data_IF_615028237302
#
_entry.id   IF_615028237302
#
_cell.length_a   1.000
_cell.length_b   1.000
_cell.length_c   1.000
_cell.angle_alpha   90.00
_cell.angle_beta   90.00
_cell.angle_gamma   90.00
#
_symmetry.space_group_name_H-M   'P 1'
#
loop_
_entity.id
_entity.type
_entity.pdbx_description
1 polymer ?
#
# COMPACT_ATOMS: atom_id res chain seq x y z
N UNK A 1 41.38 9.82 26.58
CA UNK A 1 42.01 9.74 25.49
C UNK A 1 41.42 8.97 24.84
N UNK A 2 41.41 8.59 23.28
CA UNK A 2 40.71 8.18 22.14
C UNK A 2 39.85 6.69 22.17
N UNK A 3 40.84 5.63 22.99
CA UNK A 3 40.11 4.52 23.66
C UNK A 3 38.48 4.48 24.26
N UNK A 4 38.96 5.69 25.46
CA UNK A 4 37.72 5.82 25.67
C UNK A 4 36.09 6.18 25.20
N UNK A 5 36.49 6.80 24.27
CA UNK A 5 35.52 7.71 23.38
C UNK A 5 34.83 6.15 22.51
N UNK A 6 35.64 5.47 22.31
CA UNK A 6 35.16 4.35 21.39
C UNK A 6 34.45 3.11 21.89
N UNK A 7 35.02 2.86 23.52
CA UNK A 7 34.65 1.98 24.67
C UNK A 7 33.14 2.24 24.59
N UNK A 8 32.93 3.97 25.20
CA UNK A 8 31.85 4.76 25.46
C UNK A 8 31.03 4.44 24.04
N UNK A 9 31.08 4.34 22.91
CA UNK A 9 30.27 4.34 21.64
C UNK A 9 29.46 3.13 21.76
N UNK A 10 30.65 1.99 22.22
CA UNK A 10 29.85 0.73 22.02
C UNK A 10 29.39 0.26 22.92
N UNK A 11 29.75 0.66 24.19
CA UNK A 11 28.97 0.71 25.03
C UNK A 11 27.15 1.62 25.37
N UNK A 12 27.27 2.84 24.68
CA UNK A 12 26.09 3.37 24.49
C UNK A 12 25.25 2.69 22.91
N UNK A 13 25.53 2.08 21.88
CA UNK A 13 25.03 1.57 20.91
C UNK A 13 24.53 0.05 21.47
N UNK A 14 25.20 -0.22 22.33
CA UNK A 14 24.66 -1.74 22.86
C UNK A 14 23.57 -1.69 23.77
N UNK A 15 23.77 -0.80 24.93
CA UNK A 15 23.03 -0.21 25.67
C UNK A 15 21.36 0.09 24.69
N UNK A 16 21.35 0.89 23.39
CA UNK A 16 20.40 1.01 22.42
C UNK A 16 19.95 -0.04 21.71
N UNK A 17 20.95 -0.85 21.18
CA UNK A 17 20.44 -1.86 20.85
C UNK A 17 19.22 -3.00 22.09
N UNK A 18 19.73 -3.14 23.10
CA UNK A 18 19.18 -3.35 23.89
C UNK A 18 18.11 -3.19 25.18
N UNK A 19 17.53 -2.25 24.40
CA UNK A 19 16.31 -1.15 25.00
C UNK A 19 15.18 -1.88 25.11
N UNK A 20 15.11 -2.74 23.90
CA UNK A 20 13.49 -4.01 23.90
C UNK A 20 13.97 -5.14 24.06
N UNK A 21 15.38 -5.56 24.59
CA UNK A 21 15.56 -6.54 24.34
C UNK A 21 14.63 -8.42 24.72
N UNK A 22 13.93 -7.37 25.63
CA UNK A 22 12.81 -8.65 26.36
C UNK A 22 11.54 -8.73 25.08
N UNK A 23 11.16 -7.20 24.97
CA UNK A 23 9.90 -8.07 23.46
C UNK A 23 10.76 -8.41 22.13
N UNK A 24 11.79 -7.78 22.35
CA UNK A 24 12.73 -8.91 20.67
C UNK A 24 12.83 -10.46 21.09
N UNK A 25 13.07 -10.91 22.35
CA UNK A 25 12.97 -12.08 22.61
C UNK A 25 11.90 -12.66 22.72
N UNK A 26 10.70 -12.01 22.80
CA UNK A 26 9.26 -12.45 22.84
C UNK A 26 8.74 -12.81 21.77
N UNK A 27 9.40 -11.83 20.74
CA UNK A 27 8.78 -12.56 19.19
C UNK A 27 9.37 -12.78 18.66
N UNK A 28 10.77 -13.38 18.77
CA UNK A 28 11.57 -14.27 18.41
C UNK A 28 11.10 -15.74 18.49
N UNK A 29 10.78 -15.66 20.34
CA UNK A 29 10.57 -16.97 20.49
C UNK A 29 8.73 -17.47 20.03
N UNK A 30 8.14 -16.36 19.85
CA UNK A 30 6.92 -16.29 19.43
C UNK A 30 6.84 -16.93 17.84
N UNK A 31 7.99 -16.42 17.40
CA UNK A 31 7.82 -16.89 15.92
C UNK A 31 8.60 -18.39 15.66
N UNK A 32 10.11 -18.73 16.33
CA UNK A 32 9.98 -19.54 17.01
C UNK A 32 9.07 -21.23 17.18
N UNK A 33 7.97 -20.28 17.46
CA UNK A 33 6.53 -21.63 17.86
C UNK A 33 6.00 -22.17 16.83
N UNK A 34 6.06 -20.97 15.38
CA UNK A 34 5.61 -21.14 14.15
C UNK A 34 6.27 -22.02 13.19
N UNK A 35 7.80 -21.22 13.31
CA UNK A 35 8.57 -22.15 12.06
C UNK A 35 9.89 -22.32 12.96
N UNK A 36 10.40 -23.33 12.22
CA UNK A 36 11.68 -23.75 12.77
C UNK A 36 12.81 -23.02 12.78
N UNK A 37 13.45 -22.58 14.38
CA UNK A 37 14.28 -21.77 14.98
C UNK A 37 15.72 -21.88 13.96
N UNK A 38 15.91 -22.92 13.56
CA UNK A 38 17.26 -23.60 12.82
C UNK A 38 17.22 -22.91 11.47
N UNK A 39 15.84 -22.58 10.99
CA UNK A 39 16.09 -21.79 9.58
C UNK A 39 16.15 -20.38 9.41
N UNK A 40 16.02 -19.54 10.62
CA UNK A 40 15.95 -18.44 10.17
C UNK A 40 16.84 -18.02 10.55
N UNK A 41 18.08 -18.30 10.63
CA UNK A 41 19.73 -17.72 10.69
C UNK A 41 19.99 -18.38 8.81
N UNK A 42 19.59 -19.12 8.37
CA UNK A 42 19.72 -19.26 7.03
C UNK A 42 19.26 -17.81 5.91
N UNK A 43 18.31 -17.29 6.78
CA UNK A 43 17.79 -15.55 5.94
C UNK A 43 18.59 -14.45 6.51
N UNK A 44 19.22 -13.60 5.94
CA UNK A 44 19.50 -12.54 6.27
C UNK A 44 18.29 -11.23 6.57
N UNK A 45 18.39 -10.54 7.42
CA UNK A 45 17.13 -9.72 8.14
C UNK A 45 16.21 -9.24 6.96
N UNK A 46 16.88 -8.95 5.48
CA UNK A 46 16.77 -8.02 4.17
C UNK A 46 15.80 -9.10 3.63
N UNK A 47 16.33 -10.70 3.72
CA UNK A 47 15.33 -11.47 2.94
C UNK A 47 14.48 -11.75 3.91
N UNK A 48 13.91 -11.84 5.29
CA UNK A 48 13.03 -11.99 6.17
C UNK A 48 11.91 -11.06 6.17
N UNK A 49 12.59 -9.75 5.86
CA UNK A 49 12.00 -8.90 5.18
C UNK A 49 10.81 -8.47 4.33
N UNK A 50 11.91 -8.95 3.15
CA UNK A 50 11.12 -9.47 2.12
C UNK A 50 10.23 -10.42 2.38
N UNK A 51 10.06 -11.46 2.66
CA UNK A 51 9.52 -12.89 2.54
C UNK A 51 8.11 -12.32 3.18
N UNK A 52 8.14 -12.05 4.66
CA UNK A 52 7.26 -11.26 5.48
C UNK A 52 6.54 -9.98 5.39
N UNK A 53 7.06 -8.85 5.25
CA UNK A 53 6.78 -7.61 4.50
C UNK A 53 6.45 -7.26 2.76
N UNK A 54 6.85 -8.40 2.07
CA UNK A 54 6.86 -8.64 0.71
C UNK A 54 8.06 -7.14 -0.20
N UNK A 55 8.00 -6.86 -1.31
CA UNK A 55 8.76 -6.16 -1.77
C UNK A 55 8.54 -4.31 -1.26
N UNK A 56 9.72 -3.79 -0.93
CA UNK A 56 9.19 -2.62 -0.39
C UNK A 56 8.99 -1.78 -1.82
N UNK A 57 9.25 -1.95 -3.07
CA UNK A 57 8.90 -0.95 -3.74
C UNK A 57 7.53 -1.80 -5.37
N UNK A 58 6.60 -0.92 -5.42
CA UNK A 58 5.12 -1.83 -6.12
C UNK A 58 5.53 -1.83 -7.37
N UNK A 59 5.46 -3.58 -7.80
CA UNK A 59 6.20 -4.01 -8.76
C UNK A 59 5.03 -3.66 -9.88
N UNK A 60 4.74 -2.68 -11.08
CA UNK A 60 3.40 -2.01 -11.56
C UNK A 60 2.88 -2.99 -12.45
N UNK A 61 4.16 -4.09 -12.89
CA UNK A 61 3.79 -5.32 -13.90
C UNK A 61 3.25 -6.74 -12.92
N UNK A 62 3.40 -6.55 -12.05
CA UNK A 62 2.87 -7.62 -11.07
C UNK A 62 1.62 -7.45 -10.91
N UNK A 63 1.45 -5.92 -10.44
CA UNK A 63 -0.30 -5.53 -10.38
C UNK A 63 -0.99 -5.52 -11.89
N UNK A 64 -0.45 -5.48 -12.83
CA UNK A 64 -1.25 -5.30 -13.97
C UNK A 64 -1.33 -6.51 -14.65
N UNK A 65 -0.53 -7.61 -14.34
CA UNK A 65 -1.10 -8.97 -14.50
C UNK A 65 -1.91 -9.36 -13.41
N UNK A 66 -2.09 -8.72 -12.21
CA UNK A 66 -3.25 -9.50 -11.29
C UNK A 66 -4.30 -8.19 -11.30
N UNK A 67 -4.59 -7.70 -12.73
CA UNK A 67 -5.64 -6.77 -12.48
C UNK A 67 -6.94 -7.62 -13.17
N UNK A 68 -8.03 -7.24 -13.40
CA UNK A 68 -9.30 -7.26 -13.65
C UNK A 68 -9.93 -6.27 -14.26
N UNK A 69 -10.70 -6.36 -15.61
CA UNK A 69 -11.43 -5.03 -16.47
C UNK A 69 -12.67 -5.35 -16.22
N UNK A 70 -13.39 -4.39 -15.53
CA UNK A 70 -15.16 -4.68 -15.55
C UNK A 70 -15.82 -4.26 -16.99
N UNK A 71 -16.82 -4.33 -16.76
CA UNK A 71 -17.31 -4.41 -18.08
C UNK A 71 -17.61 -2.75 -18.37
N UNK A 72 -17.31 -2.50 -20.00
CA UNK A 72 -17.03 -1.26 -20.64
C UNK A 72 -15.83 -0.83 -20.37
N UNK A 73 -14.66 -1.59 -19.81
CA UNK A 73 -13.01 -1.22 -20.06
C UNK A 73 -12.36 -2.71 -20.60
N UNK A 74 -11.80 -2.20 -21.35
CA UNK A 74 -10.94 -2.92 -22.36
C UNK A 74 -9.53 -2.59 -21.87
N UNK A 75 -8.63 -3.38 -21.65
CA UNK A 75 -7.17 -3.43 -21.74
C UNK A 75 -6.41 -3.07 -22.66
N UNK A 76 -7.01 -3.16 -23.98
CA UNK A 76 -6.53 -2.11 -25.27
C UNK A 76 -6.58 -0.93 -24.91
N UNK A 77 -8.14 -0.72 -24.52
CA UNK A 77 -8.67 1.27 -24.71
C UNK A 77 -7.10 2.08 -23.97
N UNK A 78 -6.65 3.13 -25.01
CA UNK A 78 -5.87 4.06 -24.58
C UNK A 78 -6.12 4.62 -23.42
N UNK A 79 -7.52 4.43 -22.66
CA UNK A 79 -7.59 5.34 -20.91
C UNK A 79 -6.81 4.19 -20.44
N UNK A 80 -6.92 2.95 -20.54
CA UNK A 80 -6.14 2.13 -19.49
C UNK A 80 -4.71 1.86 -20.08
N UNK A 81 -3.72 1.83 -21.18
CA UNK A 81 -2.67 1.80 -21.57
C UNK A 81 -2.45 3.67 -20.66
N UNK A 82 -2.81 4.49 -21.21
CA UNK A 82 -2.23 5.44 -20.05
C UNK A 82 -1.72 5.08 -18.79
N UNK A 83 -3.53 4.93 -17.71
CA UNK A 83 -3.00 4.49 -16.71
C UNK A 83 -1.58 4.07 -16.37
N UNK A 84 -1.43 2.39 -16.86
CA UNK A 84 -0.53 1.89 -16.84
C UNK A 84 0.90 2.22 -16.84
N UNK A 85 0.75 2.71 -18.00
CA UNK A 85 2.19 4.24 -18.84
C UNK A 85 2.15 5.14 -17.55
N UNK A 86 1.25 5.52 -17.06
CA UNK A 86 1.28 6.79 -15.64
C UNK A 86 1.80 6.64 -14.55
N UNK A 87 1.23 5.12 -14.13
CA UNK A 87 1.51 4.71 -12.85
C UNK A 87 3.08 3.85 -13.10
N UNK A 88 3.36 3.51 -14.00
CA UNK A 88 4.73 3.21 -14.44
C UNK A 88 5.94 4.46 -14.14
N UNK A 89 5.00 5.19 -14.58
CA UNK A 89 6.16 6.69 -14.25
C UNK A 89 6.24 7.45 -12.67
N UNK A 90 5.66 6.53 -11.91
CA UNK A 90 5.95 7.23 -10.25
C UNK A 90 6.91 6.69 -10.24
N UNK A 91 7.16 7.54 -8.95
CA UNK A 91 8.56 7.05 -8.25
C UNK A 91 8.19 5.71 -7.08
N UNK A 92 9.53 5.81 -6.60
CA UNK A 92 8.51 4.38 -5.41
C UNK A 92 7.64 5.06 -4.47
N UNK A 93 7.73 6.24 -3.84
CA UNK A 93 7.07 6.78 -2.86
C UNK A 93 5.61 7.27 -3.54
N UNK A 94 5.08 7.60 -4.72
CA UNK A 94 3.84 7.71 -5.86
C UNK A 94 2.95 6.49 -5.66
N UNK A 95 3.83 5.56 -5.73
CA UNK A 95 3.64 4.12 -6.20
C UNK A 95 2.67 3.50 -5.05
N UNK A 96 3.41 3.59 -3.80
CA UNK A 96 3.26 3.63 -2.30
C UNK A 96 1.96 4.21 -2.05
N UNK A 97 1.90 5.23 -2.34
CA UNK A 97 0.94 6.04 -1.94
C UNK A 97 -0.65 5.87 -2.52
N UNK A 98 -0.11 5.33 -4.05
CA UNK A 98 -1.56 5.59 -5.40
C UNK A 98 -2.10 3.54 -4.43
N UNK A 99 -0.89 2.74 -3.89
CA UNK A 99 -1.82 1.45 -4.02
C UNK A 99 -2.19 1.23 -2.10
N UNK A 100 -1.86 2.27 -1.36
CA UNK A 100 -2.70 2.81 -0.15
C UNK A 100 -3.81 3.29 -0.20
N UNK A 101 -3.86 4.18 -1.33
CA UNK A 101 -5.27 4.75 -1.73
C UNK A 101 -6.22 3.91 -2.32
N UNK A 102 -6.10 2.78 -3.44
CA UNK A 102 -6.24 1.88 -3.86
C UNK A 102 -7.17 0.11 -2.94
N UNK A 103 -5.80 0.09 -2.03
CA UNK A 103 -5.66 -1.33 -1.16
C UNK A 103 -5.71 -0.92 -0.19
N UNK A 104 -5.44 0.14 1.18
CA UNK A 104 -4.79 0.12 2.34
C UNK A 104 -3.80 -0.19 2.25
N UNK A 105 -2.72 -0.85 1.34
CA UNK A 105 -1.38 -1.60 1.76
C UNK A 105 -0.50 -0.31 0.98
N UNK A 106 1.01 -1.02 1.14
CA UNK A 106 1.50 0.07 1.04
C UNK A 106 2.72 -0.78 0.33
N UNK A 107 2.55 -2.63 0.20
CA UNK A 107 3.33 -3.15 -0.34
C UNK A 107 2.33 -4.23 -1.05
N UNK A 108 2.77 -4.89 -2.36
CA UNK A 108 2.07 -5.88 -2.87
C UNK A 108 2.62 -7.40 -2.17
N UNK A 109 1.93 -8.30 -2.38
CA UNK A 109 2.08 -9.67 -2.14
C UNK A 109 3.37 -9.93 -2.84
N UNK A 110 4.36 -11.29 -2.35
CA UNK A 110 5.42 -12.01 -2.90
C UNK A 110 5.28 -12.08 -4.53
N UNK A 111 4.04 -12.88 -4.80
CA UNK A 111 3.65 -13.60 -6.24
C UNK A 111 2.41 -13.16 -6.17
N UNK A 112 1.71 -13.27 -7.75
CA UNK A 112 0.71 -13.26 -8.13
C UNK A 112 -0.36 -14.55 -7.63
N UNK A 113 0.61 -15.39 -7.41
CA UNK A 113 -0.27 -16.75 -6.40
C UNK A 113 -1.39 -15.94 -5.14
N UNK A 114 -0.27 -15.15 -4.48
CA UNK A 114 -0.45 -14.24 -2.91
C UNK A 114 -1.07 -13.32 -2.96
N UNK A 115 -2.04 -13.10 -3.92
CA UNK A 115 -3.35 -12.19 -4.08
C UNK A 115 -4.37 -12.84 -3.94
N UNK A 116 -4.95 -12.02 -2.47
CA UNK A 116 -6.39 -13.19 -2.07
C UNK A 116 -7.19 -12.14 -2.69
N UNK A 117 -7.19 -11.53 -3.79
CA UNK A 117 -8.38 -10.28 -4.78
C UNK A 117 -7.61 -9.71 -5.45
N UNK A 118 -8.33 -9.84 -6.80
CA UNK A 118 -7.51 -9.26 -7.76
C UNK A 118 -7.92 -8.05 -7.74
N UNK A 119 -6.67 -6.74 -8.83
CA UNK A 119 -7.03 -5.37 -8.74
C UNK A 119 -8.29 -5.09 -9.66
N UNK A 120 -9.39 -4.46 -9.68
CA UNK A 120 -10.41 -3.74 -10.66
C UNK A 120 -10.05 -2.94 -11.23
N UNK A 121 -9.99 -3.05 -12.35
CA UNK A 121 -10.32 -0.95 -12.88
C UNK A 121 -11.77 -1.23 -13.75
N UNK A 122 -12.14 -0.08 -12.92
CA UNK A 122 -13.69 0.09 -13.34
C UNK A 122 -14.17 1.12 -14.06
N UNK A 123 -14.86 1.53 -15.20
CA UNK A 123 -15.15 2.74 -16.10
C UNK A 123 -15.48 3.56 -14.63
N UNK A 124 -15.40 4.99 -15.04
CA UNK A 124 -16.06 5.93 -14.02
C UNK A 124 -17.29 6.48 -14.27
N UNK A 125 -18.35 6.17 -13.74
CA UNK A 125 -19.80 6.35 -13.37
C UNK A 125 -20.32 7.65 -13.13
N UNK A 126 -21.18 7.92 -13.72
CA UNK A 126 -22.03 9.43 -13.05
C UNK A 126 -22.85 9.16 -11.68
N UNK A 127 -22.60 9.84 -10.63
CA UNK A 127 -23.38 9.59 -9.44
C UNK A 127 -24.51 9.90 -9.80
N UNK A 128 -25.26 8.56 -9.24
CA UNK A 128 -26.67 8.64 -9.18
C UNK A 128 -27.38 9.76 -8.17
N UNK A 129 -28.35 10.05 -9.36
CA UNK A 129 -29.51 11.64 -8.97
C UNK A 129 -28.55 12.71 -9.52
N UNK A 130 -27.21 12.75 -10.13
CA UNK A 130 -27.33 13.71 -11.00
C UNK A 130 -28.20 14.77 -11.51
N UNK A 131 -28.55 16.10 -11.44
CA UNK A 131 -28.85 16.98 -11.83
C UNK A 131 -29.08 17.03 -13.25
N UNK A 132 -30.40 17.02 -14.19
CA UNK A 132 -30.18 17.37 -15.82
C UNK A 132 -29.20 18.07 -15.66
N UNK A 133 -28.27 18.19 -16.49
CA UNK A 133 -27.35 19.01 -17.27
C UNK A 133 -25.63 19.39 -16.04
N UNK A 134 -26.28 18.70 -15.25
CA UNK A 134 -24.89 18.62 -14.68
C UNK A 134 -24.10 18.50 -15.10
N UNK A 135 -22.49 18.99 -14.90
CA UNK A 135 -21.48 18.28 -15.36
C UNK A 135 -21.01 16.82 -14.86
N UNK A 136 -20.66 15.71 -15.91
CA UNK A 136 -20.44 14.20 -15.56
C UNK A 136 -19.02 14.20 -16.09
N UNK A 137 -18.61 13.01 -15.48
CA UNK A 137 -17.42 12.24 -15.69
C UNK A 137 -16.92 11.47 -16.98
N UNK A 138 -18.71 11.86 -17.82
CA UNK A 138 -18.58 11.01 -19.26
C UNK A 138 -18.16 11.80 -20.06
N UNK A 139 -18.58 13.27 -19.87
CA UNK A 139 -18.39 14.45 -20.59
C UNK A 139 -17.37 15.36 -20.22
N UNK A 140 -16.92 15.43 -19.13
CA UNK A 140 -16.08 15.98 -18.75
C UNK A 140 -15.05 15.23 -17.72
N UNK A 141 -14.67 13.92 -18.26
CA UNK A 141 -13.61 13.30 -16.80
C UNK A 141 -12.38 14.13 -16.69
N UNK A 142 -11.82 15.05 -17.07
CA UNK A 142 -10.86 16.05 -16.20
C UNK A 142 -11.36 16.76 -15.32
N UNK A 143 -12.57 16.91 -15.04
CA UNK A 143 -13.17 17.69 -13.90
C UNK A 143 -12.87 16.57 -12.48
N UNK A 144 -13.33 15.47 -12.75
CA UNK A 144 -13.37 14.40 -11.77
C UNK A 144 -12.08 14.13 -10.94
N UNK A 145 -12.24 13.09 -9.93
CA UNK A 145 -11.00 12.55 -9.47
C UNK A 145 -11.47 11.07 -9.93
N UNK A 146 -10.41 10.03 -9.61
CA UNK A 146 -10.61 8.96 -9.60
C UNK A 146 -10.94 8.57 -8.31
N UNK A 147 -11.81 7.31 -7.87
CA UNK A 147 -12.50 6.95 -6.65
C UNK A 147 -12.25 5.62 -6.67
N UNK A 148 -11.45 5.48 -5.71
CA UNK A 148 -10.69 4.01 -5.07
C UNK A 148 -12.07 3.39 -3.91
N UNK A 149 -12.02 1.86 -3.61
CA UNK A 149 -12.87 1.34 -3.20
C UNK A 149 -12.38 0.18 -2.66
N UNK A 150 -11.34 0.48 -1.36
CA UNK A 150 -10.58 0.03 -0.77
C UNK A 150 -10.52 -1.78 -0.65
N UNK A 151 -12.19 -1.31 -0.06
CA UNK A 151 -12.29 -3.03 0.27
C UNK A 151 -12.52 -4.05 -1.15
N UNK A 152 -12.66 -3.56 -1.98
CA UNK A 152 -12.91 -4.50 -3.30
C UNK A 152 -11.46 -4.43 -3.88
N UNK A 153 -10.46 -3.79 -3.56
CA UNK A 153 -9.60 -3.52 -4.46
C UNK A 153 -9.80 -3.08 -5.99
N UNK A 154 -10.59 -2.00 -5.45
CA UNK A 154 -11.04 -1.26 -7.27
C UNK A 154 -11.31 0.26 -6.97
N UNK A 155 -10.79 0.52 -8.88
CA UNK A 155 -11.04 1.78 -8.80
C UNK A 155 -11.42 2.21 -10.31
N UNK A 156 -12.19 3.05 -10.17
CA UNK A 156 -13.01 3.87 -10.45
C UNK A 156 -12.13 4.93 -11.57
N UNK A 157 -11.81 5.00 -13.07
CA UNK A 157 -11.08 5.60 -13.48
C UNK A 157 -11.62 6.41 -14.61
N UNK A 158 -12.27 8.02 -14.39
CA UNK A 158 -12.27 8.89 -15.49
C UNK A 158 -11.61 8.23 -17.14
N UNK A 159 -12.26 8.69 -17.85
CA UNK A 159 -11.00 8.35 -19.21
C UNK A 159 -10.56 10.02 -19.58
N UNK A 160 -9.54 9.88 -18.92
CA UNK A 160 -8.35 11.30 -18.67
C UNK A 160 -8.15 11.49 -20.39
N UNK A 161 -8.08 12.82 -20.69
CA UNK A 161 -7.61 13.53 -21.75
C UNK A 161 -6.43 13.08 -21.96
N UNK A 162 -4.97 13.23 -21.48
CA UNK A 162 -4.21 13.23 -21.26
C UNK A 162 -2.94 12.54 -20.27
N UNK A 163 -2.02 12.39 -20.46
CA UNK A 163 -1.11 11.44 -19.43
C UNK A 163 -0.86 12.37 -18.15
N UNK A 164 -0.55 13.64 -18.53
CA UNK A 164 -0.24 14.80 -17.28
C UNK A 164 -1.76 14.71 -16.61
N UNK A 165 -3.01 15.19 -17.37
CA UNK A 165 -3.73 14.63 -16.31
C UNK A 165 -4.30 13.91 -15.19
N UNK A 166 -3.65 12.86 -16.19
CA UNK A 166 -4.20 11.64 -15.49
C UNK A 166 -3.34 11.01 -14.08
N UNK A 167 -2.20 11.95 -14.22
CA UNK A 167 -0.90 11.55 -13.28
C UNK A 167 -1.08 12.78 -12.26
N UNK A 168 -1.70 13.68 -12.75
CA UNK A 168 -1.99 14.86 -11.60
C UNK A 168 -3.62 14.36 -10.51
N UNK A 169 -4.30 13.95 -11.18
CA UNK A 169 -5.46 13.70 -10.61
C UNK A 169 -5.12 12.38 -9.87
N UNK A 170 -4.35 11.41 -9.82
CA UNK A 170 -4.04 10.27 -9.22
C UNK A 170 -3.12 10.35 -8.35
N UNK A 171 -2.25 11.41 -8.18
CA UNK A 171 -1.10 11.93 -7.57
C UNK A 171 -2.10 12.43 -6.45
N UNK A 172 -2.99 13.39 -6.73
CA UNK A 172 -3.84 14.28 -6.15
C UNK A 172 -4.78 13.30 -5.35
N UNK A 173 -5.39 12.03 -5.67
CA UNK A 173 -6.44 11.74 -5.08
C UNK A 173 -5.55 10.82 -4.29
N UNK A 174 -4.27 10.32 -4.28
CA UNK A 174 -3.54 9.35 -3.53
C UNK A 174 -2.79 10.35 -2.42
N UNK A 175 -2.04 11.27 -2.67
CA UNK A 175 -1.60 11.82 -1.55
C UNK A 175 -2.88 12.77 -0.20
N UNK A 176 -4.05 13.13 -0.97
CA UNK A 176 -5.17 13.70 -0.05
C UNK A 176 -6.22 12.85 0.10
N UNK A 177 -6.32 11.61 0.54
CA UNK A 177 -7.09 10.60 0.88
C UNK A 177 -7.00 10.23 2.14
N UNK A 178 -7.30 11.16 2.82
CA UNK A 178 -7.36 10.89 4.53
C UNK A 178 -8.09 9.66 5.46
N UNK A 179 -8.80 8.98 4.54
CA UNK A 179 -9.29 7.78 5.08
C UNK A 179 -8.51 6.88 5.64
N UNK A 180 -7.32 6.65 4.98
CA UNK A 180 -6.55 5.36 5.26
C UNK A 180 -5.38 5.38 6.63
N UNK A 181 -5.33 6.44 7.07
CA UNK A 181 -4.53 6.85 8.28
C UNK A 181 -5.07 6.39 9.70
N UNK A 182 -6.30 5.77 9.79
CA UNK A 182 -6.96 5.08 10.81
C UNK A 182 -5.55 4.20 12.10
N UNK A 183 -4.94 3.90 10.85
CA UNK A 183 -3.61 2.78 11.86
C UNK A 183 -2.68 3.67 13.11
N UNK A 184 -3.35 4.65 12.93
CA UNK A 184 -2.55 5.25 13.71
C UNK A 184 -2.69 6.29 15.24
N UNK A 185 -4.53 6.17 15.15
CA UNK A 185 -5.25 6.85 16.19
C UNK A 185 -6.42 6.00 16.43
N UNK A 186 -5.89 4.91 17.23
CA UNK A 186 -7.17 4.57 18.28
C UNK A 186 -7.61 5.79 19.47
N UNK A 187 -8.16 6.40 19.15
CA UNK A 187 -8.93 7.08 19.99
C UNK A 187 -9.12 6.17 21.70
N UNK A 188 -7.93 6.64 22.76
CA UNK A 188 -8.06 6.51 24.40
C UNK A 188 -9.76 5.88 24.20
N UNK A 189 -10.67 5.81 24.04
CA UNK A 189 -11.54 5.43 24.49
C UNK A 189 -12.00 3.97 23.42
N UNK A 190 -10.98 3.71 23.15
CA UNK A 190 -11.15 2.38 22.45
C UNK A 190 -10.19 1.27 23.18
N UNK A 191 -9.29 1.84 23.97
CA UNK A 191 -8.45 0.58 24.65
C UNK A 191 -9.12 0.24 25.89
N UNK A 192 -10.30 0.42 26.44
CA UNK A 192 -11.00 -0.40 27.84
C UNK A 192 -12.02 -1.37 26.83
N UNK A 193 -11.28 -2.86 26.75
CA UNK A 193 -11.57 -4.01 26.08
C UNK A 193 -11.25 -4.89 26.10
N UNK A 194 -10.15 -5.28 27.56
CA UNK A 194 -9.01 -6.47 27.36
C UNK A 194 -10.14 -7.15 28.96
N UNK A 195 -10.99 -7.85 29.41
CA UNK A 195 -11.53 -8.57 29.91
C UNK A 195 -10.88 -9.70 29.99
N UNK A 196 -10.22 -10.38 30.75
CA UNK A 196 -9.93 -12.17 30.16
C UNK A 196 -7.65 -12.14 30.77
N UNK A 197 -7.21 -12.00 31.69
CA UNK A 197 -5.86 -12.91 31.67
C UNK A 197 -5.67 -13.16 33.20
N UNK A 198 -7.13 -14.14 33.79
CA UNK A 198 -6.33 -14.70 35.15
C UNK A 198 -5.14 -15.19 35.33
#
# INVERSE_FOLDING_TARGET
>A
APHEVLAYAEAAMAARLREAEAAAVAIRNGLASVVPAAVLPLLGWRELERMVCGRGDVDVDLLQRNTEYDEGVSPEDEHVRRFWRVLASFDSEQRQQFLRFVWARSRLPASAADFAQKFKLQAAVPEPGAAPGARDVVHEPDAFLPKAHTCFFSLNLPRYSSDEVMRDKLLYASFNCLTLDADYRLLDSELGGWPGVT
#
